data_IF_103715960797
#
_entry.id   IF_103715960797
#
_cell.length_a   1.000
_cell.length_b   1.000
_cell.length_c   1.000
_cell.angle_alpha   90.00
_cell.angle_beta   90.00
_cell.angle_gamma   90.00
#
_symmetry.space_group_name_H-M   'P 1'
#
loop_
_entity.id
_entity.type
_entity.pdbx_description
1 polymer ?
#
# COMPACT_ATOMS: atom_id res chain seq x y z
N UNK A 1 43.51 -29.01 11.23
CA UNK A 1 44.88 -29.23 11.56
C UNK A 1 45.76 -30.05 10.91
N UNK A 2 46.16 -29.51 10.08
CA UNK A 2 47.25 -30.42 8.88
C UNK A 2 48.42 -29.29 8.72
N UNK A 3 49.25 -28.88 8.86
CA UNK A 3 50.73 -29.44 9.06
C UNK A 3 51.05 -28.68 8.34
N UNK A 4 52.26 -27.56 9.05
CA UNK A 4 53.45 -27.04 8.54
C UNK A 4 54.51 -27.40 7.39
N UNK A 5 54.16 -26.90 6.15
CA UNK A 5 55.33 -27.40 5.25
C UNK A 5 56.16 -25.73 4.71
N UNK A 6 57.06 -25.37 5.71
CA UNK A 6 57.90 -24.12 5.62
C UNK A 6 58.96 -24.86 5.04
N UNK A 7 59.09 -24.06 3.53
CA UNK A 7 59.55 -24.44 2.71
C UNK A 7 61.24 -23.83 2.39
N UNK A 8 61.70 -24.18 3.36
CA UNK A 8 63.38 -23.44 4.01
C UNK A 8 64.48 -23.71 2.59
N UNK A 9 64.85 -23.27 1.78
CA UNK A 9 65.90 -23.41 0.95
C UNK A 9 67.06 -22.16 1.63
N UNK A 10 67.94 -23.40 2.00
CA UNK A 10 69.17 -22.56 2.42
C UNK A 10 70.22 -22.79 1.59
N UNK A 11 70.46 -21.68 1.26
CA UNK A 11 71.92 -21.07 0.19
C UNK A 11 72.99 -21.07 0.86
N UNK A 12 74.14 -21.30 0.57
CA UNK A 12 75.70 -21.86 1.37
C UNK A 12 76.16 -20.42 1.96
N UNK A 13 75.57 -19.29 2.17
CA UNK A 13 75.77 -18.24 2.93
C UNK A 13 74.69 -18.05 3.85
N UNK A 14 74.04 -18.50 4.98
CA UNK A 14 73.08 -17.76 5.68
C UNK A 14 72.78 -16.28 5.99
N UNK A 15 71.54 -16.71 4.61
CA UNK A 15 70.70 -15.29 4.71
C UNK A 15 69.63 -16.13 4.50
N UNK A 16 69.06 -15.30 5.66
CA UNK A 16 67.24 -16.00 5.41
C UNK A 16 66.89 -15.03 4.32
N UNK A 17 66.45 -15.10 3.13
CA UNK A 17 65.79 -14.23 2.49
C UNK A 17 64.22 -14.15 2.63
N UNK A 18 63.83 -13.53 3.88
CA UNK A 18 62.31 -13.36 4.29
C UNK A 18 61.71 -12.68 3.30
N UNK A 19 61.44 -13.80 2.13
CA UNK A 19 60.45 -13.14 0.59
C UNK A 19 59.00 -12.69 1.26
N UNK A 20 58.89 -11.44 1.76
CA UNK A 20 57.83 -10.54 1.63
C UNK A 20 56.71 -10.96 0.81
N UNK A 21 55.76 -12.26 1.18
CA UNK A 21 54.56 -12.67 0.67
C UNK A 21 53.82 -11.00 0.61
N UNK A 22 53.39 -10.73 -0.76
CA UNK A 22 51.77 -10.09 -0.42
C UNK A 22 51.87 -8.60 0.07
N UNK A 23 52.43 -7.59 -0.74
CA UNK A 23 52.55 -5.91 -1.06
C UNK A 23 50.58 -5.71 -2.17
N UNK A 24 50.23 -7.12 -2.45
CA UNK A 24 49.37 -6.91 -3.38
C UNK A 24 48.00 -7.11 -2.93
N UNK A 25 47.60 -7.78 -1.97
CA UNK A 25 46.59 -8.27 -1.30
C UNK A 25 45.31 -6.76 -0.95
N UNK A 26 46.18 -5.84 -0.09
CA UNK A 26 45.88 -5.35 0.28
C UNK A 26 44.80 -4.08 -0.72
N UNK A 27 45.65 -4.22 -1.79
CA UNK A 27 44.45 -3.20 -2.66
C UNK A 27 43.82 -4.12 -3.72
N UNK A 28 43.51 -5.35 -3.85
CA UNK A 28 42.45 -6.38 -3.64
C UNK A 28 41.48 -6.45 -3.24
N UNK A 29 41.94 -6.13 -1.56
CA UNK A 29 41.28 -6.49 -0.70
C UNK A 29 40.46 -5.30 -0.37
N UNK A 30 40.84 -3.99 -0.70
CA UNK A 30 40.31 -2.55 -0.90
C UNK A 30 39.08 -2.52 -1.89
N UNK A 31 39.40 -2.94 -3.13
CA UNK A 31 38.59 -2.91 -4.08
C UNK A 31 37.42 -3.91 -4.14
N UNK A 32 37.52 -5.39 -3.43
CA UNK A 32 36.13 -5.80 -3.13
C UNK A 32 35.61 -5.29 -2.10
N UNK A 33 36.17 -4.92 -0.85
CA UNK A 33 35.41 -3.94 0.24
C UNK A 33 34.46 -2.96 -0.63
N UNK A 34 34.95 -1.67 -1.37
CA UNK A 34 34.86 -0.77 -2.07
C UNK A 34 33.64 -1.27 -2.70
N UNK A 35 33.37 -2.80 -3.70
CA UNK A 35 32.76 -3.17 -4.71
C UNK A 35 31.51 -3.21 -3.65
N UNK A 36 31.80 -4.59 -2.83
CA UNK A 36 31.03 -4.78 -2.05
C UNK A 36 30.06 -3.75 -1.30
N UNK A 37 30.32 -2.69 -0.70
CA UNK A 37 29.67 -1.61 -0.32
C UNK A 37 29.34 -0.52 -0.63
N UNK A 38 29.77 -0.78 -2.40
CA UNK A 38 29.12 -0.04 -3.28
C UNK A 38 27.65 -0.59 -3.75
N UNK A 39 27.80 -1.90 -3.92
CA UNK A 39 26.75 -2.56 -4.55
C UNK A 39 25.26 -2.87 -3.38
N UNK A 40 25.75 -2.77 -1.48
CA UNK A 40 24.93 -2.42 -1.06
C UNK A 40 24.47 -1.05 -0.91
N UNK A 41 25.01 0.29 -0.95
CA UNK A 41 24.67 1.17 -1.52
C UNK A 41 23.77 1.36 -2.30
N UNK A 42 23.66 0.79 -3.83
CA UNK A 42 23.18 0.91 -5.00
C UNK A 42 21.93 -0.13 -4.96
N UNK A 43 21.45 -1.07 -4.37
CA UNK A 43 20.74 -2.32 -3.86
C UNK A 43 19.70 -1.07 -2.79
N UNK A 44 20.37 -0.77 -1.93
CA UNK A 44 19.63 0.03 -0.82
C UNK A 44 18.66 1.12 -1.26
N UNK A 45 19.36 2.26 -2.55
CA UNK A 45 18.84 2.65 -2.91
C UNK A 45 18.05 2.25 -3.73
N UNK A 46 18.21 1.32 -4.66
CA UNK A 46 17.07 0.81 -5.76
C UNK A 46 16.28 0.04 -4.70
N UNK A 47 15.68 -0.16 -3.84
CA UNK A 47 15.00 -0.97 -3.19
C UNK A 47 14.27 0.64 -2.51
N UNK A 48 15.00 1.29 -2.01
CA UNK A 48 13.87 2.75 -1.37
C UNK A 48 13.07 3.27 -2.56
N UNK A 49 13.44 3.18 -3.47
CA UNK A 49 13.10 4.05 -4.97
C UNK A 49 12.27 2.91 -4.97
N UNK A 50 11.76 1.52 -5.32
CA UNK A 50 10.65 0.82 -5.43
C UNK A 50 9.69 0.48 -4.32
N UNK A 51 10.19 0.47 -3.15
CA UNK A 51 9.45 0.94 -2.00
C UNK A 51 8.61 2.07 -2.34
N UNK A 52 9.25 3.26 -2.44
CA UNK A 52 8.60 4.76 -2.81
C UNK A 52 8.04 4.35 -3.68
N UNK A 53 7.79 4.03 -4.92
CA UNK A 53 6.94 3.86 -6.09
C UNK A 53 5.72 3.05 -5.61
N UNK A 54 5.42 1.96 -4.86
CA UNK A 54 4.43 0.86 -4.54
C UNK A 54 4.24 1.85 -3.63
N UNK A 55 4.40 2.63 -2.66
CA UNK A 55 3.96 3.58 -1.58
C UNK A 55 3.03 4.44 -2.04
N UNK A 56 3.32 5.25 -3.09
CA UNK A 56 2.77 6.48 -3.86
C UNK A 56 1.49 5.36 -4.60
N UNK A 57 1.93 4.44 -5.21
CA UNK A 57 0.84 3.94 -6.11
C UNK A 57 -0.51 3.38 -4.80
N UNK A 58 -0.12 2.81 -4.00
CA UNK A 58 -0.98 2.10 -2.75
C UNK A 58 -2.06 3.32 -2.10
N UNK A 59 -1.17 4.61 -1.62
CA UNK A 59 -1.79 6.10 -1.36
C UNK A 59 -2.58 6.15 -2.42
N UNK A 60 -2.80 6.21 -3.60
CA UNK A 60 -3.38 6.53 -4.90
C UNK A 60 -4.75 5.60 -4.93
N UNK A 61 -4.62 3.98 -5.04
CA UNK A 61 -5.39 3.09 -4.99
C UNK A 61 -6.80 3.37 -3.63
N UNK A 62 -5.84 3.51 -2.33
CA UNK A 62 -6.65 3.63 -0.93
C UNK A 62 -7.64 5.42 -1.32
N UNK A 63 -6.99 6.29 -1.84
CA UNK A 63 -7.92 7.08 -2.37
C UNK A 63 -9.08 7.08 -3.37
N UNK A 64 -8.67 6.74 -4.32
CA UNK A 64 -9.71 5.85 -5.33
C UNK A 64 -10.99 4.90 -4.95
N UNK A 65 -10.08 4.08 -3.89
CA UNK A 65 -11.17 3.07 -3.39
C UNK A 65 -12.52 4.10 -2.53
N UNK A 66 -11.69 5.24 -1.52
CA UNK A 66 -12.63 6.32 -0.68
C UNK A 66 -13.21 7.16 -1.62
N UNK A 67 -13.38 7.55 -2.93
CA UNK A 67 -13.73 8.41 -3.64
C UNK A 67 -14.74 7.49 -4.01
N UNK A 68 -14.61 6.26 -4.52
CA UNK A 68 -15.81 5.28 -5.00
C UNK A 68 -16.57 5.03 -3.93
N UNK A 69 -16.21 4.65 -3.03
CA UNK A 69 -17.40 4.21 -1.65
C UNK A 69 -18.44 5.71 -1.49
N UNK A 70 -17.76 6.77 -1.42
CA UNK A 70 -18.46 8.49 -1.63
C UNK A 70 -19.74 8.28 -3.18
N UNK A 71 -18.86 7.26 -4.14
CA UNK A 71 -19.78 7.85 -5.23
C UNK A 71 -21.24 6.97 -4.93
N UNK A 72 -20.74 6.08 -4.41
CA UNK A 72 -21.66 4.81 -4.73
C UNK A 72 -22.51 5.06 -3.04
N UNK A 73 -22.59 5.84 -2.29
CA UNK A 73 -23.39 6.29 -1.24
C UNK A 73 -24.13 7.41 -2.04
N UNK A 74 -24.12 7.73 -2.50
CA UNK A 74 -24.48 9.21 -3.23
C UNK A 74 -25.66 8.53 -4.20
N UNK A 75 -25.07 7.54 -4.84
CA UNK A 75 -25.88 6.78 -5.59
C UNK A 75 -27.05 6.35 -5.58
N UNK A 76 -26.86 5.45 -4.24
CA UNK A 76 -27.66 4.94 -3.14
C UNK A 76 -28.71 5.70 -3.05
N UNK A 77 -28.37 6.62 -2.17
CA UNK A 77 -29.30 7.84 -1.86
C UNK A 77 -30.53 8.30 -2.89
N UNK A 78 -30.01 8.39 -4.13
CA UNK A 78 -30.18 9.09 -5.08
C UNK A 78 -31.24 7.96 -5.41
N UNK A 79 -31.20 6.45 -5.81
CA UNK A 79 -31.77 5.73 -5.90
C UNK A 79 -33.03 5.56 -5.37
N UNK A 80 -32.64 5.89 -3.58
CA UNK A 80 -33.69 5.78 -2.83
C UNK A 80 -34.81 6.66 -2.55
N UNK A 81 -33.99 7.90 -3.27
CA UNK A 81 -35.14 9.27 -3.19
C UNK A 81 -36.24 8.61 -4.56
N UNK A 82 -35.89 8.51 -5.76
CA UNK A 82 -36.56 7.54 -6.72
C UNK A 82 -37.52 6.96 -6.78
N UNK A 83 -37.25 5.91 -5.20
CA UNK A 83 -38.10 5.23 -4.77
C UNK A 83 -39.04 5.45 -4.22
N UNK A 84 -38.94 6.55 -3.36
CA UNK A 84 -39.87 6.99 -2.52
C UNK A 84 -40.63 7.71 -3.03
N UNK A 85 -40.27 8.32 -4.29
CA UNK A 85 -40.97 9.35 -5.45
C UNK A 85 -42.42 8.79 -6.40
N UNK A 86 -41.47 7.32 -6.40
CA UNK A 86 -42.35 5.68 -6.67
C UNK A 86 -43.59 5.39 -5.71
N UNK A 87 -42.89 5.68 -4.36
CA UNK A 87 -43.90 5.14 -3.29
C UNK A 87 -44.83 6.10 -3.37
N UNK A 88 -44.98 7.37 -3.34
CA UNK A 88 -45.77 8.54 -3.50
C UNK A 88 -46.77 8.98 -4.68
N UNK A 89 -46.23 8.16 -5.53
CA UNK A 89 -47.29 8.10 -6.63
C UNK A 89 -47.94 6.81 -6.44
N UNK A 90 -47.70 5.78 -6.11
CA UNK A 90 -48.51 4.71 -5.63
C UNK A 90 -49.69 4.99 -4.29
N UNK A 91 -48.87 5.66 -3.76
CA UNK A 91 -50.17 6.33 -2.40
C UNK A 91 -51.25 7.13 -2.77
N UNK A 92 -51.02 7.65 -3.70
CA UNK A 92 -51.55 9.25 -4.39
C UNK A 92 -52.56 8.28 -5.55
N UNK A 93 -52.31 7.59 -5.56
CA UNK A 93 -53.58 6.77 -7.23
C UNK A 93 -54.01 5.59 -6.59
N UNK A 94 -53.88 4.96 -5.23
CA UNK A 94 -54.28 4.09 -4.49
C UNK A 94 -55.58 4.54 -3.71
N UNK A 95 -56.79 3.17 -4.05
CA UNK A 95 -58.01 3.57 -3.41
C UNK A 95 -57.69 3.78 -1.82
N UNK A 96 -59.08 4.61 -1.53
CA UNK A 96 -58.89 4.80 -0.43
C UNK A 96 -58.80 3.82 0.84
N UNK A 97 -59.02 2.59 0.67
CA UNK A 97 -58.88 1.37 1.61
C UNK A 97 -57.54 0.92 1.62
N UNK A 98 -56.49 1.16 0.68
CA UNK A 98 -55.17 0.87 0.75
C UNK A 98 -54.44 1.75 0.68
N UNK A 99 -55.16 3.18 0.91
CA UNK A 99 -54.03 4.62 1.40
C UNK A 99 -53.00 4.13 2.77
N UNK A 100 -53.89 3.69 3.59
CA UNK A 100 -52.94 3.67 5.43
C UNK A 100 -52.03 2.29 4.99
N UNK A 101 -52.26 1.39 4.16
CA UNK A 101 -50.95 0.61 3.94
C UNK A 101 -50.01 1.34 3.08
N UNK A 102 -50.37 1.76 1.72
CA UNK A 102 -49.05 2.02 0.76
C UNK A 102 -48.86 3.47 2.04
N UNK A 103 -49.17 4.36 2.81
CA UNK A 103 -48.66 5.25 3.54
C UNK A 103 -47.63 4.92 4.82
N UNK A 104 -47.80 3.64 4.98
CA UNK A 104 -47.11 2.84 6.09
C UNK A 104 -45.86 2.03 5.08
N UNK A 105 -45.90 1.79 3.84
CA UNK A 105 -44.93 1.35 2.98
C UNK A 105 -44.28 2.74 2.35
N UNK A 106 -44.76 3.89 2.19
CA UNK A 106 -43.58 5.12 1.95
C UNK A 106 -43.48 5.34 3.31
N UNK A 107 -43.69 5.70 4.61
CA UNK A 107 -42.47 6.12 5.68
C UNK A 107 -41.36 5.28 6.30
N UNK A 108 -42.04 3.48 5.77
CA UNK A 108 -40.57 2.49 6.10
C UNK A 108 -39.54 2.75 5.30
N UNK A 109 -39.82 3.56 4.18
CA UNK A 109 -39.25 3.73 2.99
C UNK A 109 -38.58 5.17 2.94
N UNK A 110 -38.81 5.62 3.56
CA UNK A 110 -38.71 7.25 4.21
C UNK A 110 -37.34 7.04 5.34
N UNK A 111 -37.42 6.12 6.66
CA UNK A 111 -37.28 5.81 7.39
C UNK A 111 -35.16 5.22 6.35
N UNK A 112 -35.52 4.54 5.37
CA UNK A 112 -34.49 4.05 4.93
C UNK A 112 -33.34 4.94 4.42
N UNK A 113 -34.17 5.89 3.49
CA UNK A 113 -33.56 7.28 2.93
C UNK A 113 -32.78 8.19 3.79
N UNK A 114 -33.72 8.40 4.64
CA UNK A 114 -32.97 9.73 5.94
C UNK A 114 -31.87 8.51 6.63
N UNK A 115 -31.92 7.24 7.07
CA UNK A 115 -30.42 6.89 7.41
C UNK A 115 -29.27 6.41 6.20
N UNK A 116 -29.98 6.45 5.33
CA UNK A 116 -28.71 6.99 4.06
C UNK A 116 -27.92 7.65 4.23
N UNK A 117 -28.79 9.38 4.25
CA UNK A 117 -28.80 10.77 4.11
C UNK A 117 -27.52 11.12 5.13
N UNK A 118 -27.95 10.05 6.24
CA UNK A 118 -27.26 10.51 7.25
C UNK A 118 -25.76 10.50 7.40
N UNK A 119 -25.80 8.65 7.05
CA UNK A 119 -24.58 8.25 6.43
C UNK A 119 -23.85 8.97 5.99
N UNK A 120 -24.23 9.83 4.67
CA UNK A 120 -23.81 10.64 4.16
C UNK A 120 -23.05 12.04 4.30
N UNK A 121 -24.01 12.40 5.24
CA UNK A 121 -23.44 13.84 6.17
C UNK A 121 -22.26 13.51 7.13
N UNK A 122 -22.84 12.02 7.66
CA UNK A 122 -21.20 12.21 9.00
C UNK A 122 -19.84 11.85 8.09
N UNK A 123 -19.94 11.18 7.15
CA UNK A 123 -18.14 11.35 6.34
C UNK A 123 -17.99 12.27 5.70
N UNK A 124 -18.95 13.12 5.34
CA UNK A 124 -18.46 14.57 5.07
C UNK A 124 -17.95 15.78 6.09
N UNK A 125 -18.50 15.36 7.48
CA UNK A 125 -18.15 16.19 8.35
C UNK A 125 -17.15 15.78 9.11
N UNK A 126 -17.05 14.65 9.10
CA UNK A 126 -15.44 14.43 9.61
C UNK A 126 -13.86 14.40 8.31
N UNK A 127 -14.46 14.70 7.20
CA UNK A 127 -13.19 15.41 6.55
C UNK A 127 -13.34 16.92 6.56
N UNK A 128 -13.73 17.38 7.39
CA UNK A 128 -13.64 19.06 7.28
C UNK A 128 -13.03 19.37 8.53
#
# INVERSE_FOLDING_TARGET
MIFESLLFTADARGRVKTKKRSSASSNILRYIWGSALATIFLTTILSFWLLSGSWETWKSAYNNVIQFDIFYRVLQVSNDLAGERAFVNELILSSPEDKESRWQVLVAHRDITDRDMQKIRKTYSLRR
#
